data_IF_264362221319
#
_entry.id   IF_264362221319
#
_cell.length_a   1.000
_cell.length_b   1.000
_cell.length_c   1.000
_cell.angle_alpha   90.00
_cell.angle_beta   90.00
_cell.angle_gamma   90.00
#
_symmetry.space_group_name_H-M   'P 1'
#
loop_
_entity.id
_entity.type
_entity.pdbx_description
1 polymer ?
#
# COMPACT_ATOMS: atom_id res chain seq x y z
N UNK A 1 -75.41 3.16 59.32
CA UNK A 1 -77.20 3.88 59.29
C UNK A 1 -76.34 4.59 57.83
N UNK A 2 -76.99 4.45 57.11
CA UNK A 2 -77.88 5.30 55.87
C UNK A 2 -77.83 6.88 56.06
N UNK A 3 -77.76 7.91 55.58
CA UNK A 3 -78.45 8.98 54.97
C UNK A 3 -77.36 10.19 54.12
N UNK A 4 -77.51 9.93 52.88
CA UNK A 4 -78.49 11.00 51.83
C UNK A 4 -78.83 12.58 52.27
N UNK A 5 -78.79 13.40 51.66
CA UNK A 5 -78.42 13.97 50.46
C UNK A 5 -78.79 15.47 50.26
N UNK A 6 -78.58 16.13 49.36
CA UNK A 6 -78.47 17.33 48.68
C UNK A 6 -78.28 18.86 49.18
N UNK A 7 -78.29 19.89 48.97
CA UNK A 7 -77.70 20.43 47.30
C UNK A 7 -77.39 22.27 47.98
N UNK A 8 -77.03 22.56 46.42
CA UNK A 8 -77.37 23.96 46.01
C UNK A 8 -76.88 25.41 46.64
N UNK A 9 -76.00 26.13 45.80
CA UNK A 9 -75.11 27.22 46.34
C UNK A 9 -76.33 28.69 46.56
N UNK A 10 -75.43 29.81 46.65
CA UNK A 10 -75.01 30.90 45.75
C UNK A 10 -73.73 31.58 45.91
N UNK A 11 -73.09 31.83 44.85
CA UNK A 11 -72.48 33.00 44.50
C UNK A 11 -71.47 33.86 45.85
N UNK A 12 -70.64 33.95 44.97
CA UNK A 12 -69.56 35.22 45.55
C UNK A 12 -68.53 35.48 44.60
N UNK A 13 -68.74 36.04 43.96
CA UNK A 13 -67.53 37.03 42.71
C UNK A 13 -66.53 37.80 43.56
N UNK A 14 -65.40 37.17 42.84
CA UNK A 14 -64.14 38.53 43.63
C UNK A 14 -63.02 38.55 42.36
N UNK A 15 -63.01 39.19 41.89
CA UNK A 15 -61.86 39.72 41.08
C UNK A 15 -60.72 39.54 41.39
N UNK A 16 -60.12 38.58 41.39
CA UNK A 16 -58.24 38.77 41.32
C UNK A 16 -57.68 38.62 40.00
N UNK A 17 -56.76 39.77 40.23
CA UNK A 17 -55.63 40.39 39.26
C UNK A 17 -54.45 39.39 39.92
N UNK A 18 -53.94 38.06 39.32
CA UNK A 18 -52.60 37.40 39.68
C UNK A 18 -51.95 38.52 38.41
N UNK A 19 -50.74 38.99 38.90
CA UNK A 19 -49.29 39.75 38.63
C UNK A 19 -48.68 37.97 38.28
N UNK A 20 -48.55 37.62 36.63
CA UNK A 20 -47.42 36.62 35.91
C UNK A 20 -46.48 36.63 36.53
N UNK A 21 -45.59 35.64 36.99
CA UNK A 21 -44.17 35.70 37.27
C UNK A 21 -43.48 35.50 35.98
N UNK A 22 -42.37 36.52 35.72
CA UNK A 22 -40.68 36.34 34.77
C UNK A 22 -40.36 35.36 35.23
N UNK A 23 -39.88 34.15 34.79
CA UNK A 23 -39.07 33.45 35.04
C UNK A 23 -37.81 33.75 34.77
N UNK A 24 -36.85 33.10 35.22
CA UNK A 24 -35.80 34.40 34.89
C UNK A 24 -34.74 33.25 33.93
N UNK A 25 -34.58 33.75 32.24
CA UNK A 25 -33.79 33.26 31.68
C UNK A 25 -32.26 33.51 31.81
N UNK A 26 -31.79 32.19 32.31
CA UNK A 26 -30.41 31.87 32.25
C UNK A 26 -30.38 30.63 32.77
N UNK A 27 -30.22 30.08 31.69
CA UNK A 27 -29.10 28.87 31.30
C UNK A 27 -29.49 28.15 30.04
N UNK A 28 -28.68 29.12 28.69
CA UNK A 28 -27.80 27.88 27.69
C UNK A 28 -26.82 27.08 28.25
N UNK A 29 -26.71 26.19 29.43
CA UNK A 29 -26.05 25.09 29.09
C UNK A 29 -25.87 24.95 27.77
N UNK A 30 -24.92 25.10 26.95
CA UNK A 30 -24.56 24.53 25.90
C UNK A 30 -23.92 22.76 26.35
N UNK A 31 -25.05 22.06 26.53
CA UNK A 31 -25.34 20.68 26.37
C UNK A 31 -24.60 19.78 25.34
N UNK A 32 -23.25 20.26 25.06
CA UNK A 32 -23.10 19.36 23.59
C UNK A 32 -23.25 18.11 24.54
N UNK A 33 -24.43 17.58 23.93
CA UNK A 33 -24.29 16.32 24.13
C UNK A 33 -23.42 15.33 22.80
N UNK A 34 -22.54 15.03 23.32
CA UNK A 34 -21.92 14.23 22.23
C UNK A 34 -22.14 13.01 22.11
N UNK A 35 -23.55 12.44 21.27
CA UNK A 35 -24.04 11.50 20.77
C UNK A 35 -22.61 10.80 20.88
N UNK A 36 -23.50 9.55 21.47
CA UNK A 36 -22.39 8.18 21.24
C UNK A 36 -21.81 8.02 19.95
N UNK A 37 -20.69 8.06 19.25
CA UNK A 37 -19.94 7.74 18.15
C UNK A 37 -20.47 6.53 18.05
N UNK A 38 -21.70 6.66 16.79
CA UNK A 38 -22.19 5.34 15.95
C UNK A 38 -21.34 4.67 14.69
N UNK A 39 -19.93 4.78 15.25
CA UNK A 39 -18.95 4.76 13.81
C UNK A 39 -18.37 3.03 13.99
N UNK A 40 -18.40 2.95 12.61
CA UNK A 40 -18.35 1.35 12.62
C UNK A 40 -16.71 1.28 13.09
N UNK A 41 -16.49 -0.03 13.40
CA UNK A 41 -15.13 -0.59 13.64
C UNK A 41 -14.25 -0.02 12.72
N UNK A 42 -14.30 -0.23 11.66
CA UNK A 42 -13.63 0.52 10.01
C UNK A 42 -13.55 2.01 10.27
N UNK A 43 -14.51 2.69 10.28
CA UNK A 43 -14.62 4.48 10.28
C UNK A 43 -13.60 4.68 11.75
N UNK A 44 -13.23 3.82 12.69
CA UNK A 44 -12.81 3.92 14.45
C UNK A 44 -11.40 3.31 13.57
N UNK A 45 -11.30 2.80 12.71
CA UNK A 45 -9.92 2.20 12.80
C UNK A 45 -8.63 2.97 11.47
N UNK A 46 -9.80 4.06 10.65
CA UNK A 46 -9.14 4.96 9.88
C UNK A 46 -8.76 6.10 10.62
N UNK A 47 -9.88 6.50 11.32
CA UNK A 47 -9.30 7.51 12.30
C UNK A 47 -8.00 6.90 13.10
N UNK A 48 -7.87 5.82 13.53
CA UNK A 48 -6.78 5.84 14.31
C UNK A 48 -5.11 5.50 13.40
N UNK A 49 -5.37 5.29 12.13
CA UNK A 49 -4.67 5.26 10.91
C UNK A 49 -4.38 6.72 10.66
N UNK A 50 -5.07 7.36 10.65
CA UNK A 50 -4.82 9.12 10.15
C UNK A 50 -4.33 9.75 11.30
N UNK A 51 -4.87 9.49 12.65
CA UNK A 51 -3.96 10.15 14.09
C UNK A 51 -2.82 9.49 13.90
N UNK A 52 -2.42 8.19 13.33
CA UNK A 52 -0.93 7.29 13.47
C UNK A 52 -0.17 8.07 12.13
N UNK A 53 -0.90 8.91 11.25
CA UNK A 53 0.32 9.41 9.85
C UNK A 53 0.07 10.54 10.06
N UNK A 54 -0.32 11.58 10.90
CA UNK A 54 -0.16 12.83 11.80
C UNK A 54 1.41 12.58 12.77
N UNK A 55 1.33 11.78 13.18
CA UNK A 55 2.23 11.40 14.17
C UNK A 55 3.58 11.21 13.14
N UNK A 56 3.31 10.65 12.70
CA UNK A 56 4.39 10.16 11.30
C UNK A 56 5.48 11.23 10.61
N UNK A 57 4.31 12.11 10.52
CA UNK A 57 5.07 13.40 9.52
C UNK A 57 5.27 14.33 10.48
N UNK A 58 5.01 14.19 12.15
CA UNK A 58 5.66 14.81 13.35
C UNK A 58 6.33 14.32 13.67
N UNK A 59 7.22 13.48 12.69
CA UNK A 59 8.68 12.04 13.56
C UNK A 59 8.02 11.61 14.93
N UNK A 60 7.06 11.68 15.60
CA UNK A 60 6.56 10.70 16.25
C UNK A 60 6.57 9.39 16.14
N UNK A 61 7.54 8.53 16.04
CA UNK A 61 7.40 7.54 15.91
C UNK A 61 7.05 6.10 16.70
N UNK A 62 7.18 6.02 17.80
CA UNK A 62 6.13 5.30 18.71
C UNK A 62 5.29 6.15 18.81
N UNK A 63 4.55 7.06 18.62
CA UNK A 63 3.23 7.53 18.97
C UNK A 63 2.11 6.80 17.55
N UNK A 64 3.03 7.10 16.29
CA UNK A 64 2.33 6.39 15.07
C UNK A 64 2.59 5.03 15.19
N UNK A 65 3.50 4.36 15.39
CA UNK A 65 3.59 2.57 16.14
C UNK A 65 2.02 2.67 16.82
N UNK A 66 2.17 3.06 17.54
CA UNK A 66 0.67 2.72 18.75
C UNK A 66 -0.24 3.29 18.17
N UNK A 67 -0.70 4.21 17.33
CA UNK A 67 -1.77 4.58 16.79
C UNK A 67 -2.35 3.61 15.07
N UNK A 68 -1.39 2.90 14.88
CA UNK A 68 -1.26 1.82 13.58
C UNK A 68 -1.94 0.52 14.15
N UNK A 69 -1.19 0.53 15.37
CA UNK A 69 -1.59 -0.98 16.16
C UNK A 69 -3.04 -0.94 16.31
N UNK A 70 -3.19 0.13 16.54
CA UNK A 70 -5.16 0.50 18.01
C UNK A 70 -5.79 0.34 16.19
N UNK A 71 -5.60 1.34 15.43
CA UNK A 71 -5.79 0.44 14.06
C UNK A 71 -5.87 -0.33 13.27
N UNK A 72 -4.55 -1.50 13.57
CA UNK A 72 -5.28 -3.27 13.05
C UNK A 72 -5.70 -3.48 14.20
N UNK A 73 -6.02 -3.42 15.39
CA UNK A 73 -6.84 -4.11 16.04
C UNK A 73 -8.38 -3.82 16.23
N UNK A 74 -8.40 -3.08 15.38
CA UNK A 74 -10.06 -2.51 14.91
C UNK A 74 -10.65 -2.97 13.49
N UNK A 75 -9.33 -3.13 12.39
CA UNK A 75 -9.16 -3.92 11.53
C UNK A 75 -8.74 -4.34 11.29
N UNK A 76 -7.54 -5.49 11.00
CA UNK A 76 -6.59 -6.31 10.75
C UNK A 76 -6.71 -6.23 9.30
N UNK A 77 -7.70 -5.67 8.75
CA UNK A 77 -7.46 -5.67 6.97
C UNK A 77 -7.26 -5.02 6.41
N UNK A 78 -6.66 -3.66 7.57
CA UNK A 78 -6.39 -2.38 7.23
C UNK A 78 -4.96 -2.06 6.25
N UNK A 79 -4.69 -2.80 5.14
CA UNK A 79 -3.27 -2.69 4.42
C UNK A 79 -2.72 -1.20 4.64
N UNK A 80 -3.27 -0.21 4.85
CA UNK A 80 -2.24 0.92 4.77
C UNK A 80 -1.56 1.28 6.08
N UNK A 81 -2.30 0.56 7.14
CA UNK A 81 -2.11 0.56 8.94
C UNK A 81 -0.77 -0.24 8.85
N UNK A 82 -1.03 -1.55 8.03
CA UNK A 82 -0.28 -2.54 8.08
C UNK A 82 1.26 -2.13 7.58
N UNK A 83 0.80 -1.75 6.46
CA UNK A 83 2.54 -1.14 5.36
C UNK A 83 3.03 -0.27 6.22
N UNK A 84 2.21 1.13 6.96
CA UNK A 84 2.95 1.77 7.56
C UNK A 84 3.24 1.35 8.79
N UNK A 85 3.01 0.62 9.38
CA UNK A 85 3.73 -0.05 11.06
C UNK A 85 4.58 -1.12 10.33
N UNK A 86 5.18 -1.92 9.24
CA UNK A 86 5.74 -2.66 8.93
C UNK A 86 7.11 -1.71 8.72
N UNK A 87 6.74 -0.63 7.85
CA UNK A 87 7.79 0.53 7.72
C UNK A 87 8.43 0.83 8.82
N UNK A 88 7.74 1.39 10.10
CA UNK A 88 7.98 1.83 11.28
C UNK A 88 9.07 1.04 11.97
N UNK A 89 8.53 -0.32 12.18
CA UNK A 89 9.23 -1.84 12.70
C UNK A 89 10.17 -1.84 11.95
N UNK A 90 10.61 -1.70 10.72
CA UNK A 90 11.81 -1.95 10.25
C UNK A 90 12.76 -1.00 10.82
N UNK A 91 12.59 0.34 10.81
CA UNK A 91 13.30 2.00 10.93
C UNK A 91 13.57 1.57 12.66
N UNK A 92 12.63 1.01 13.44
CA UNK A 92 12.96 0.59 14.74
C UNK A 92 13.75 -0.82 14.90
N UNK A 93 14.30 -1.17 14.13
CA UNK A 93 15.08 -2.44 14.35
C UNK A 93 14.57 -3.54 14.75
N UNK A 94 13.49 -3.90 14.22
CA UNK A 94 12.30 -4.92 14.56
C UNK A 94 11.75 -5.61 13.08
N UNK A 95 12.56 -6.02 12.12
CA UNK A 95 12.36 -6.73 11.10
C UNK A 95 11.47 -8.22 11.41
N UNK A 96 12.13 -8.90 11.95
CA UNK A 96 10.93 -9.95 12.39
C UNK A 96 9.20 -9.58 12.45
N UNK A 97 9.05 -8.49 13.31
CA UNK A 97 7.82 -7.89 13.29
C UNK A 97 7.15 -7.55 12.65
N UNK A 98 8.39 -6.61 11.31
CA UNK A 98 7.83 -6.35 10.49
C UNK A 98 6.97 -7.17 9.68
N UNK A 99 7.93 -8.26 9.13
CA UNK A 99 7.61 -9.41 8.63
C UNK A 99 6.72 -10.01 9.04
N UNK A 100 6.28 -10.41 10.05
CA UNK A 100 4.65 -11.18 10.54
C UNK A 100 3.42 -9.94 10.30
N UNK A 101 3.53 -8.76 10.47
CA UNK A 101 2.70 -7.79 10.15
C UNK A 101 2.22 -8.11 8.25
N UNK A 102 3.12 -7.99 7.79
CA UNK A 102 2.88 -7.74 6.46
C UNK A 102 2.38 -9.54 5.85
N UNK A 103 2.88 -10.31 6.49
CA UNK A 103 2.42 -11.91 6.08
C UNK A 103 0.92 -11.82 6.36
N UNK A 104 0.22 -11.18 7.59
CA UNK A 104 -0.87 -11.40 7.40
C UNK A 104 -1.60 -10.65 6.65
N UNK A 105 -1.07 -9.24 6.17
CA UNK A 105 -1.84 -8.36 5.25
C UNK A 105 -1.65 -9.12 3.69
N UNK A 106 -0.60 -9.48 3.51
CA UNK A 106 -0.91 -10.88 2.30
C UNK A 106 -1.70 -11.98 2.34
N UNK A 107 -2.33 -12.45 3.43
CA UNK A 107 -3.14 -13.16 3.53
C UNK A 107 -4.36 -13.02 3.34
N UNK A 108 -4.47 -11.51 3.75
CA UNK A 108 -5.77 -11.66 3.62
C UNK A 108 -6.49 -10.72 1.79
N UNK A 109 -5.19 -10.21 1.96
CA UNK A 109 -5.24 -9.57 0.29
C UNK A 109 -3.80 -9.52 -0.72
N UNK A 110 -4.03 -11.75 -1.01
CA UNK A 110 -2.81 -11.92 -1.63
C UNK A 110 -2.21 -11.27 -2.76
N UNK A 111 -3.17 -10.33 -3.63
CA UNK A 111 -2.78 -9.76 -4.36
C UNK A 111 -2.52 -7.93 -4.47
N UNK A 112 -2.23 -7.95 -2.94
CA UNK A 112 -1.47 -6.20 -2.93
C UNK A 112 -0.04 -6.04 -3.21
N UNK A 113 -0.21 -5.53 -3.96
CA UNK A 113 1.34 -5.76 -4.52
C UNK A 113 2.39 -4.73 -4.07
N UNK A 114 1.49 -3.43 -3.43
CA UNK A 114 2.58 -2.79 -2.56
C UNK A 114 2.98 -3.27 -1.38
N UNK A 115 2.20 -4.07 -0.43
CA UNK A 115 2.72 -4.85 0.55
C UNK A 115 3.28 -5.84 0.36
N UNK A 116 3.10 -6.90 -0.96
CA UNK A 116 4.40 -7.55 -1.94
C UNK A 116 5.85 -7.00 -1.76
N UNK A 117 6.03 -5.77 -2.19
CA UNK A 117 7.42 -5.04 -2.36
C UNK A 117 7.69 -5.10 -0.97
N UNK A 118 7.26 -4.25 -0.22
CA UNK A 118 7.24 -3.93 0.56
C UNK A 118 7.79 -5.58 2.00
N UNK A 119 7.30 -6.40 1.29
CA UNK A 119 7.82 -8.13 1.65
C UNK A 119 9.34 -8.40 1.57
N UNK A 120 9.33 -7.92 0.32
CA UNK A 120 10.11 -8.38 -0.78
C UNK A 120 11.95 -7.53 -0.48
N UNK A 121 11.37 -6.07 -0.16
CA UNK A 121 12.17 -5.37 0.36
C UNK A 121 12.73 -5.85 1.81
N UNK A 122 11.76 -6.48 2.95
CA UNK A 122 12.43 -6.82 4.00
C UNK A 122 12.81 -8.05 3.82
N UNK A 123 12.87 -9.41 2.89
CA UNK A 123 13.16 -10.00 2.86
C UNK A 123 14.73 -9.87 2.17
N UNK A 124 14.93 -9.17 1.32
CA UNK A 124 16.27 -8.88 0.51
C UNK A 124 17.00 -8.27 1.83
N UNK A 125 16.44 -7.60 2.51
CA UNK A 125 17.52 -6.99 3.78
C UNK A 125 17.41 -7.74 4.71
N UNK A 126 17.29 -9.19 4.96
CA UNK A 126 17.56 -10.35 5.93
C UNK A 126 18.25 -11.69 4.74
N UNK A 127 18.41 -11.13 3.59
CA UNK A 127 19.47 -12.46 2.63
C UNK A 127 18.24 -13.03 2.07
N UNK A 128 17.25 -13.20 2.42
CA UNK A 128 16.12 -14.35 2.23
C UNK A 128 15.50 -13.59 0.41
N UNK A 129 16.53 -13.55 -0.28
CA UNK A 129 15.80 -13.46 -1.65
C UNK A 129 14.65 -14.90 -2.09
N UNK A 130 15.17 -15.57 -2.15
CA UNK A 130 13.68 -16.77 -2.27
C UNK A 130 12.34 -16.50 -1.51
N UNK A 131 12.46 -15.89 -0.62
CA UNK A 131 11.34 -15.13 0.40
C UNK A 131 10.12 -13.92 -0.74
N UNK A 132 11.60 -13.35 -1.09
CA UNK A 132 11.68 -12.07 -1.79
C UNK A 132 10.70 -12.01 -3.12
N UNK A 133 11.02 -12.93 -3.92
CA UNK A 133 11.02 -13.56 -5.77
C UNK A 133 9.28 -14.02 -5.22
N UNK A 134 8.99 -15.18 -4.13
CA UNK A 134 8.05 -15.67 -4.06
C UNK A 134 6.48 -14.63 -3.65
N UNK A 135 7.11 -13.89 -2.76
CA UNK A 135 6.01 -12.70 -2.69
C UNK A 135 5.41 -11.90 -3.74
N UNK A 136 6.25 -11.28 -4.80
CA UNK A 136 6.29 -10.68 -5.76
C UNK A 136 5.15 -11.56 -6.57
N UNK A 137 5.61 -12.64 -7.36
CA UNK A 137 5.53 -13.56 -8.17
C UNK A 137 4.14 -13.93 -7.47
N UNK A 138 3.66 -14.49 -6.33
CA UNK A 138 2.59 -14.66 -5.57
C UNK A 138 1.70 -13.16 -5.84
N UNK A 139 2.14 -12.08 -5.42
CA UNK A 139 1.12 -10.60 -6.06
C UNK A 139 0.67 -10.75 -7.42
N UNK A 140 1.78 -10.66 -8.38
CA UNK A 140 1.87 -10.96 -9.79
C UNK A 140 0.47 -11.57 -10.33
N UNK A 141 0.92 -13.20 -9.71
CA UNK A 141 -0.60 -13.85 -10.11
C UNK A 141 -1.99 -13.56 -9.65
N UNK A 142 -2.20 -12.86 -8.41
CA UNK A 142 -3.60 -12.67 -8.10
C UNK A 142 -3.50 -10.90 -8.81
N UNK A 143 -3.14 -10.52 -9.19
CA UNK A 143 -3.29 -9.21 -9.91
C UNK A 143 -3.73 -9.55 -11.54
N UNK A 144 -4.43 -8.71 -11.91
CA UNK A 144 -5.24 -8.43 -13.58
C UNK A 144 -3.91 -7.73 -14.37
N UNK A 145 -3.80 -6.78 -13.58
CA UNK A 145 -2.50 -5.75 -14.39
C UNK A 145 -1.56 -5.57 -13.63
N UNK A 146 -0.91 -6.12 -13.56
CA UNK A 146 0.63 -5.87 -12.43
C UNK A 146 1.05 -4.68 -12.61
N UNK A 147 1.51 -3.76 -11.55
CA UNK A 147 1.92 -2.40 -11.54
C UNK A 147 3.24 -2.46 -12.25
N UNK A 148 3.90 -1.52 -12.87
CA UNK A 148 4.82 -1.61 -13.16
C UNK A 148 6.22 -1.54 -12.33
N UNK A 149 6.09 -0.96 -11.17
CA UNK A 149 7.24 -0.96 -10.19
C UNK A 149 7.22 -2.36 -9.10
N UNK A 150 6.31 -3.22 -9.68
CA UNK A 150 6.19 -4.75 -9.06
C UNK A 150 6.82 -5.34 -9.53
N UNK A 151 6.44 -5.19 -11.18
CA UNK A 151 7.61 -6.05 -12.48
C UNK A 151 8.92 -5.43 -12.45
N UNK A 152 9.14 -4.06 -12.23
CA UNK A 152 10.70 -4.00 -12.32
C UNK A 152 11.24 -4.65 -10.87
N UNK A 153 10.66 -4.56 -9.59
CA UNK A 153 11.24 -4.96 -8.55
C UNK A 153 11.53 -6.87 -8.91
N UNK A 154 10.83 -7.20 -8.91
CA UNK A 154 10.44 -8.82 -9.42
C UNK A 154 11.76 -8.97 -10.17
N UNK A 155 12.08 -8.24 -11.72
CA UNK A 155 12.77 -8.69 -12.92
C UNK A 155 14.19 -8.30 -12.43
N UNK A 156 14.38 -7.19 -11.75
CA UNK A 156 15.72 -7.27 -11.14
C UNK A 156 16.20 -8.10 -9.81
N UNK A 157 15.20 -8.34 -8.93
CA UNK A 157 15.84 -9.36 -8.05
C UNK A 157 15.98 -10.97 -8.13
N UNK A 158 15.16 -11.44 -9.64
CA UNK A 158 15.53 -12.50 -10.39
C UNK A 158 16.93 -12.39 -11.52
N UNK A 159 16.86 -10.77 -12.10
CA UNK A 159 18.02 -11.21 -12.59
C UNK A 159 19.64 -11.08 -11.89
N UNK A 160 19.58 -10.44 -10.45
CA UNK A 160 20.69 -10.38 -9.70
C UNK A 160 20.98 -11.81 -8.93
N UNK A 161 20.27 -12.58 -8.69
CA UNK A 161 20.33 -13.74 -8.17
C UNK A 161 19.68 -14.86 -8.89
N UNK A 162 20.96 -15.59 -10.07
CA UNK A 162 20.64 -16.50 -10.99
C UNK A 162 19.28 -16.60 -11.79
N UNK A 163 18.69 -16.15 -12.00
CA UNK A 163 17.20 -16.41 -12.33
C UNK A 163 16.93 -15.47 -13.81
N UNK A 164 18.06 -15.36 -14.85
CA UNK A 164 18.19 -14.19 -15.65
C UNK A 164 17.04 -14.38 -16.89
N UNK A 165 16.53 -15.85 -17.18
CA UNK A 165 15.67 -16.03 -17.77
C UNK A 165 14.03 -15.86 -17.29
N UNK A 166 13.60 -15.61 -16.34
CA UNK A 166 12.57 -15.68 -15.57
C UNK A 166 12.28 -14.04 -15.76
N UNK A 167 14.07 -13.16 -15.13
CA UNK A 167 13.90 -11.88 -15.74
C UNK A 167 13.54 -10.88 -16.57
N UNK A 168 14.01 -12.04 -17.95
CA UNK A 168 14.04 -11.47 -19.69
C UNK A 168 12.15 -11.92 -19.52
N UNK A 169 11.60 -12.49 -19.09
CA UNK A 169 10.30 -12.60 -19.44
C UNK A 169 9.07 -12.12 -18.09
N UNK A 170 9.89 -11.39 -17.27
CA UNK A 170 9.26 -10.26 -16.30
C UNK A 170 9.18 -8.84 -17.28
N UNK A 171 10.20 -8.63 -17.68
CA UNK A 171 10.92 -7.51 -18.36
C UNK A 171 10.19 -7.27 -19.92
N UNK A 172 9.63 -8.41 -20.37
CA UNK A 172 9.11 -8.35 -21.49
C UNK A 172 7.36 -8.17 -21.00
N UNK A 173 6.99 -8.46 -19.90
CA UNK A 173 5.78 -8.23 -19.49
C UNK A 173 5.62 -6.71 -19.09
N UNK A 174 6.68 -5.87 -18.51
CA UNK A 174 7.03 -4.49 -18.89
C UNK A 174 7.10 -3.91 -20.26
N UNK A 175 7.65 -4.44 -20.86
CA UNK A 175 7.45 -3.64 -22.25
C UNK A 175 5.89 -3.50 -22.93
N UNK A 176 5.24 -4.40 -23.01
CA UNK A 176 4.45 -4.73 -23.08
C UNK A 176 2.94 -4.09 -22.50
N UNK A 177 3.61 -3.53 -21.21
CA UNK A 177 2.22 -2.34 -20.44
C UNK A 177 3.02 -0.99 -20.94
N UNK A 178 4.54 -0.59 -20.94
CA UNK A 178 4.96 0.44 -20.98
C UNK A 178 6.45 0.24 -22.16
N UNK A 179 6.06 0.03 -23.40
CA UNK A 179 6.68 0.23 -24.10
C UNK A 179 7.77 1.63 -23.89
N UNK A 180 7.54 2.48 -23.38
CA UNK A 180 8.36 3.77 -23.04
C UNK A 180 9.39 3.44 -22.19
N UNK A 181 9.00 2.59 -21.46
CA UNK A 181 9.84 2.65 -19.97
C UNK A 181 11.29 1.93 -20.21
N UNK A 182 12.96 2.98 -20.46
CA UNK A 182 14.03 2.17 -20.40
C UNK A 182 13.94 1.39 -19.50
N UNK A 183 13.64 1.11 -18.55
CA UNK A 183 14.03 0.11 -17.37
C UNK A 183 13.45 -1.41 -18.25
N UNK A 184 12.61 -1.57 -18.88
CA UNK A 184 12.49 -3.07 -19.88
C UNK A 184 13.10 -3.26 -20.52
N UNK A 185 13.20 -2.29 -21.72
CA UNK A 185 14.43 -2.76 -22.52
C UNK A 185 15.65 -2.57 -22.19
N UNK A 186 16.17 -2.39 -21.24
CA UNK A 186 17.65 -2.35 -20.71
C UNK A 186 17.63 -3.83 -20.09
N UNK A 187 16.78 -3.90 -18.93
CA UNK A 187 16.25 -4.73 -18.14
C UNK A 187 16.66 -6.32 -18.98
N UNK A 188 15.76 -6.26 -20.46
CA UNK A 188 15.25 -7.35 -21.14
C UNK A 188 16.63 -8.00 -21.65
N UNK A 189 17.10 -7.04 -22.25
CA UNK A 189 18.62 -7.06 -23.24
C UNK A 189 19.82 -7.23 -21.93
N UNK A 190 19.61 -6.97 -20.83
CA UNK A 190 20.83 -7.63 -19.82
C UNK A 190 20.69 -8.67 -19.81
N UNK A 191 19.14 -8.90 -19.31
CA UNK A 191 18.67 -10.52 -18.62
C UNK A 191 18.70 -11.73 -19.89
N UNK A 192 18.87 -11.54 -20.62
CA UNK A 192 18.35 -12.10 -22.15
C UNK A 192 20.34 -12.34 -22.19
N UNK A 193 20.99 -11.41 -22.18
CA UNK A 193 22.74 -11.39 -22.04
C UNK A 193 23.35 -12.34 -21.42
N UNK A 194 22.83 -12.41 -19.74
CA UNK A 194 23.50 -13.07 -18.83
C UNK A 194 22.48 -14.73 -18.49
N UNK A 195 21.55 -14.49 -19.51
CA UNK A 195 20.64 -16.29 -19.56
C UNK A 195 21.42 -17.00 -20.52
N UNK A 196 22.68 -16.36 -21.16
CA UNK A 196 23.25 -16.55 -22.75
C UNK A 196 22.44 -16.87 -23.52
N UNK A 197 21.12 -16.23 -23.76
CA UNK A 197 20.45 -16.63 -25.00
C UNK A 197 21.06 -15.55 -26.01
N UNK A 198 22.12 -15.62 -27.08
CA UNK A 198 22.65 -15.21 -27.86
C UNK A 198 22.34 -14.55 -28.68
N UNK A 199 21.22 -15.02 -29.14
CA UNK A 199 20.03 -14.64 -30.55
C UNK A 199 19.37 -13.61 -29.98
N UNK A 200 18.44 -13.63 -28.89
CA UNK A 200 17.50 -13.09 -28.07
C UNK A 200 18.40 -11.67 -27.70
N UNK A 201 19.12 -11.97 -27.01
CA UNK A 201 20.21 -10.93 -26.66
C UNK A 201 21.03 -9.78 -27.46
N UNK A 202 21.09 -10.28 -28.80
CA UNK A 202 21.61 -9.47 -29.71
C UNK A 202 20.41 -9.11 -30.51
N UNK A 203 19.34 -9.37 -30.85
CA UNK A 203 18.07 -8.58 -31.01
C UNK A 203 17.74 -7.77 -30.04
N UNK A 204 17.80 -7.75 -28.56
CA UNK A 204 17.17 -6.39 -27.80
C UNK A 204 18.52 -5.71 -27.68
N UNK A 205 19.71 -5.93 -27.82
CA UNK A 205 20.61 -4.71 -27.31
C UNK A 205 20.61 -4.21 -28.98
N UNK A 206 20.09 -5.20 -30.01
CA UNK A 206 20.24 -3.84 -31.47
C UNK A 206 19.04 -2.60 -31.03
N UNK A 207 17.78 -3.39 -30.65
CA UNK A 207 16.99 -2.13 -30.39
C UNK A 207 17.20 -1.29 -29.66
N UNK A 208 17.68 -1.95 -28.33
CA UNK A 208 18.15 -0.73 -27.13
C UNK A 208 19.21 0.39 -28.64
N UNK A 209 19.94 -0.21 -29.36
CA UNK A 209 21.03 0.55 -29.95
C UNK A 209 20.47 1.80 -30.98
N UNK A 210 18.96 1.62 -30.84
CA UNK A 210 18.06 2.14 -32.09
C UNK A 210 16.83 2.95 -31.31
N UNK A 211 17.15 3.10 -30.25
CA UNK A 211 16.01 3.67 -29.16
C UNK A 211 16.29 5.18 -28.69
N UNK A 212 15.96 6.33 -29.70
CA UNK A 212 16.28 7.61 -29.88
C UNK A 212 16.15 8.32 -28.51
N UNK A 213 15.29 8.14 -27.70
CA UNK A 213 14.64 8.14 -26.13
C UNK A 213 15.82 7.98 -25.07
N UNK A 214 16.79 6.89 -25.23
CA UNK A 214 17.83 6.60 -24.55
C UNK A 214 19.22 7.61 -24.66
N UNK A 215 19.73 7.56 -23.28
CA UNK A 215 21.13 8.39 -23.51
C UNK A 215 22.15 7.76 -24.57
N UNK A 216 22.89 8.95 -25.03
CA UNK A 216 23.92 8.09 -26.29
C UNK A 216 24.83 7.72 -25.71
N UNK A 217 25.25 7.31 -24.80
CA UNK A 217 26.01 5.97 -23.61
C UNK A 217 25.80 5.46 -23.99
N UNK A 218 24.60 4.95 -23.53
CA UNK A 218 23.84 4.09 -23.65
C UNK A 218 23.35 3.14 -24.81
N UNK A 219 23.17 4.25 -25.92
CA UNK A 219 23.25 3.54 -27.11
C UNK A 219 24.30 2.75 -27.78
N UNK A 220 25.51 3.76 -27.39
CA UNK A 220 26.72 3.37 -27.87
C UNK A 220 27.38 1.86 -27.35
N UNK A 221 27.03 1.91 -25.62
CA UNK A 221 27.34 1.16 -25.06
C UNK A 221 26.07 -0.59 -26.07
N UNK A 222 24.84 -0.17 -26.16
CA UNK A 222 24.22 -0.98 -26.76
C UNK A 222 24.91 -2.00 -28.16
N UNK A 223 25.32 -0.78 -28.88
CA UNK A 223 25.52 -0.99 -30.35
C UNK A 223 27.05 -2.22 -30.25
N UNK A 224 28.25 -1.57 -28.90
CA UNK A 224 29.27 -2.48 -29.13
C UNK A 224 28.39 -3.83 -28.65
N UNK A 225 27.82 -3.88 -27.90
CA UNK A 225 27.57 -5.39 -27.43
C UNK A 225 26.44 -6.43 -28.10
N UNK A 226 26.01 -5.52 -29.32
CA UNK A 226 24.96 -5.95 -30.19
C UNK A 226 26.23 -6.84 -31.27
N UNK A 227 27.45 -5.74 -31.50
CA UNK A 227 28.34 -6.06 -32.67
C UNK A 227 29.50 -7.17 -31.99
N UNK A 228 29.17 -7.89 -30.87
CA UNK A 228 30.16 -8.53 -29.86
C UNK A 228 28.98 -10.14 -30.51
N UNK A 229 28.32 -10.12 -29.48
CA UNK A 229 27.00 -11.02 -29.69
C UNK A 229 26.95 -11.34 -31.35
N UNK A 230 26.59 -10.88 -32.54
CA UNK A 230 26.56 -11.04 -33.80
C UNK A 230 28.12 -11.89 -33.89
N UNK A 231 29.18 -11.57 -33.58
CA UNK A 231 30.31 -12.48 -34.14
C UNK A 231 30.37 -13.83 -33.44
N UNK A 232 29.73 -14.17 -32.49
CA UNK A 232 29.40 -15.39 -31.89
C UNK A 232 28.10 -16.02 -32.81
N UNK A 233 27.43 -15.07 -33.43
CA UNK A 233 26.50 -16.17 -34.08
C UNK A 233 26.83 -16.62 -35.61
N UNK A 234 27.58 -16.29 -35.95
CA UNK A 234 28.66 -16.66 -37.39
C UNK A 234 29.72 -17.97 -37.19
N UNK A 235 29.29 -19.24 -37.31
CA UNK A 235 29.92 -20.05 -37.77
C UNK A 235 31.18 -20.15 -38.44
N UNK A 236 32.02 -19.79 -37.88
CA UNK A 236 33.68 -20.03 -38.57
C UNK A 236 34.39 -18.60 -39.10
N UNK A 237 33.97 -17.67 -37.98
CA UNK A 237 34.99 -16.57 -37.95
C UNK A 237 36.39 -16.61 -37.13
N UNK A 238 37.20 -17.50 -37.73
CA UNK A 238 38.46 -17.15 -36.74
C UNK A 238 40.15 -18.10 -37.64
#
# INVERSE_FOLDING_TARGET
MKFKTKHLSPLALVFFLTLAPIAPLLAQANDVTRSPSNASADERAERRYHDGRHALQAGELATAAQKMREALSLDPTLLAASQDYARILRSAGRPERAQAVLENALNEAPGDELTARLTAELAEANGDTDAAITALVRAIKQSKTPDRETLVHLADLQRRHDHPADAAETYAQLIDQAPDDPRGQLGRAAALDQASQRRAAFNAWQAVSEADELEQSVRDYAKSRARDLRKTLIPGGG
#
